data_IF_744357518278
#
_entry.id   IF_744357518278
#
_cell.length_a   1.000
_cell.length_b   1.000
_cell.length_c   1.000
_cell.angle_alpha   90.00
_cell.angle_beta   90.00
_cell.angle_gamma   90.00
#
_symmetry.space_group_name_H-M   'P 1'
#
loop_
_entity.id
_entity.type
_entity.pdbx_description
1 polymer ?
#
# COMPACT_ATOMS: atom_id res chain seq x y z
N UNK A 1 -4.36 18.26 -52.71
CA UNK A 1 -5.31 17.53 -51.66
C UNK A 1 -4.79 17.04 -50.87
N UNK A 2 -3.86 17.76 -49.76
CA UNK A 2 -4.72 18.30 -48.35
C UNK A 2 -5.48 16.94 -47.93
N UNK A 3 -5.22 17.01 -46.43
CA UNK A 3 -5.65 16.15 -45.36
C UNK A 3 -5.00 14.62 -44.81
N UNK A 4 -3.61 14.97 -44.44
CA UNK A 4 -2.36 13.93 -43.52
C UNK A 4 -1.50 14.61 -42.92
N UNK A 5 -1.13 16.02 -42.75
CA UNK A 5 -0.02 17.20 -41.81
C UNK A 5 -1.05 17.88 -41.18
N UNK A 6 -2.29 17.77 -41.03
CA UNK A 6 -3.15 18.98 -40.36
C UNK A 6 -3.13 18.76 -38.64
N UNK A 7 -3.14 18.03 -37.87
CA UNK A 7 -3.84 17.82 -36.87
C UNK A 7 -2.61 17.53 -35.48
N UNK A 8 -1.45 17.31 -36.32
CA UNK A 8 0.13 17.02 -35.04
C UNK A 8 0.61 18.65 -34.77
N UNK A 9 0.56 19.44 -35.75
CA UNK A 9 0.95 20.92 -35.60
C UNK A 9 0.46 22.34 -34.54
N UNK A 10 -0.62 21.65 -34.30
CA UNK A 10 -1.94 22.49 -33.84
C UNK A 10 -1.65 23.14 -32.38
N UNK A 11 -1.24 22.13 -31.41
CA UNK A 11 -1.08 21.94 -29.77
C UNK A 11 0.17 22.47 -29.31
N UNK A 12 1.39 22.35 -30.33
CA UNK A 12 2.31 22.91 -29.72
C UNK A 12 2.93 24.25 -29.63
N UNK A 13 1.66 25.07 -31.09
CA UNK A 13 2.02 26.12 -31.39
C UNK A 13 1.07 27.81 -29.87
N UNK A 14 0.35 26.92 -28.90
CA UNK A 14 -0.27 27.74 -28.20
C UNK A 14 0.71 27.85 -27.03
N UNK A 15 2.05 27.26 -26.59
CA UNK A 15 2.35 27.20 -25.04
C UNK A 15 3.45 28.41 -25.27
N UNK A 16 3.68 29.21 -26.38
CA UNK A 16 5.02 30.17 -26.92
C UNK A 16 4.39 31.14 -27.24
N UNK A 17 3.85 32.34 -26.96
CA UNK A 17 3.88 33.80 -26.87
C UNK A 17 3.03 34.44 -25.47
N UNK A 18 4.15 34.51 -24.22
CA UNK A 18 3.44 35.24 -23.37
C UNK A 18 5.05 35.97 -23.24
N UNK A 19 5.85 37.20 -23.63
CA UNK A 19 7.04 37.84 -23.01
C UNK A 19 7.49 37.38 -21.94
N UNK A 20 8.66 37.12 -21.36
CA UNK A 20 9.98 37.77 -22.55
C UNK A 20 10.06 39.76 -22.05
N UNK A 21 10.58 39.94 -21.04
CA UNK A 21 11.51 41.17 -20.78
C UNK A 21 11.73 41.28 -19.59
N UNK A 22 13.34 40.78 -18.28
CA UNK A 22 13.60 41.79 -17.82
C UNK A 22 14.96 40.93 -17.90
N UNK A 23 16.69 41.39 -17.96
CA UNK A 23 17.92 41.42 -18.32
C UNK A 23 18.89 41.72 -17.15
N UNK A 24 19.73 40.33 -16.67
CA UNK A 24 21.39 40.81 -15.92
C UNK A 24 21.04 40.94 -14.32
N UNK A 25 22.19 40.55 -13.64
CA UNK A 25 23.57 40.44 -13.75
C UNK A 25 23.90 39.30 -12.98
N UNK A 26 25.39 39.01 -12.60
CA UNK A 26 25.99 37.55 -12.83
C UNK A 26 26.48 38.31 -10.87
N UNK A 27 25.76 36.78 -9.63
CA UNK A 27 26.77 36.01 -9.31
C UNK A 27 26.69 34.79 -8.33
N UNK A 28 27.46 33.48 -8.31
CA UNK A 28 27.56 32.39 -7.48
C UNK A 28 26.29 32.53 -6.20
N UNK A 29 25.23 31.88 -6.29
CA UNK A 29 24.37 31.04 -5.43
C UNK A 29 23.79 29.86 -5.25
N UNK A 30 23.37 29.25 -4.06
CA UNK A 30 23.78 27.86 -3.89
C UNK A 30 22.31 27.11 -5.08
N UNK A 31 22.59 25.94 -4.86
CA UNK A 31 21.10 24.67 -5.47
C UNK A 31 19.98 25.24 -4.37
N UNK A 32 19.38 26.20 -4.37
CA UNK A 32 17.87 26.07 -4.86
C UNK A 32 17.00 26.75 -5.44
N UNK A 33 16.61 26.80 -6.78
CA UNK A 33 15.49 26.93 -7.59
C UNK A 33 14.15 26.64 -7.29
N UNK A 34 13.44 26.62 -6.44
CA UNK A 34 12.08 26.63 -6.10
C UNK A 34 11.31 27.50 -6.89
N UNK A 35 11.05 26.45 -8.11
CA UNK A 35 9.98 28.11 -8.86
C UNK A 35 9.42 26.30 -10.23
N UNK A 36 8.73 25.43 -9.84
CA UNK A 36 7.68 25.31 -10.44
C UNK A 36 6.87 24.64 -9.24
N UNK A 37 5.81 24.71 -9.64
CA UNK A 37 4.98 24.61 -8.79
C UNK A 37 4.39 22.31 -9.31
N UNK A 38 4.66 21.83 -8.27
CA UNK A 38 4.88 20.38 -8.29
C UNK A 38 3.15 20.12 -7.69
N UNK A 39 2.39 19.89 -8.84
CA UNK A 39 0.88 19.98 -9.26
C UNK A 39 0.88 18.98 -8.91
N UNK A 40 1.43 17.76 -7.69
CA UNK A 40 0.65 16.40 -7.69
C UNK A 40 -0.78 16.42 -7.56
N UNK A 41 -1.72 16.38 -8.53
CA UNK A 41 -3.47 16.20 -8.25
C UNK A 41 -3.65 15.43 -6.94
N UNK A 42 -3.69 15.67 -6.04
CA UNK A 42 -4.42 15.11 -4.48
C UNK A 42 -5.45 15.84 -5.19
N UNK A 43 -6.22 14.27 -5.31
CA UNK A 43 -8.01 14.31 -5.81
C UNK A 43 -8.17 14.63 -4.86
N UNK A 44 -9.43 16.01 -5.06
CA UNK A 44 -9.96 17.39 -4.20
C UNK A 44 -11.04 16.17 -3.69
N UNK A 45 -11.46 15.15 -3.66
CA UNK A 45 -12.59 14.21 -2.66
C UNK A 45 -12.65 13.78 -1.72
N UNK A 46 -11.25 13.58 -1.06
CA UNK A 46 -11.56 13.41 -0.06
C UNK A 46 -10.98 14.21 1.32
N UNK A 47 -11.43 15.58 0.93
CA UNK A 47 -11.65 16.86 1.87
C UNK A 47 -12.88 16.69 2.33
N UNK A 48 -13.73 15.46 3.08
CA UNK A 48 -15.10 15.06 3.70
C UNK A 48 -14.73 16.19 5.20
N UNK A 49 -15.46 17.27 5.13
CA UNK A 49 -15.86 17.92 6.75
C UNK A 49 -15.73 17.15 7.92
N UNK A 50 -14.78 16.54 8.43
CA UNK A 50 -15.31 15.76 10.28
C UNK A 50 -15.38 17.12 10.62
N UNK A 51 -16.10 16.88 11.87
CA UNK A 51 -16.73 17.93 12.54
C UNK A 51 -15.19 17.57 13.67
N UNK A 52 -14.58 18.67 14.39
CA UNK A 52 -14.05 18.56 15.41
C UNK A 52 -14.32 18.15 16.85
N UNK A 53 -13.79 17.15 17.12
CA UNK A 53 -13.87 16.14 18.23
C UNK A 53 -13.79 17.34 19.66
N UNK A 54 -14.43 17.80 20.95
CA UNK A 54 -14.11 18.70 21.63
C UNK A 54 -12.56 18.26 21.96
N UNK A 55 -11.89 19.50 22.71
CA UNK A 55 -11.25 19.33 22.90
C UNK A 55 -11.33 19.40 24.85
N UNK A 56 -10.47 18.08 25.31
CA UNK A 56 -10.60 17.81 26.30
C UNK A 56 -9.23 18.22 27.61
N UNK A 57 -9.33 19.12 28.26
CA UNK A 57 -8.49 19.83 29.25
C UNK A 57 -8.14 18.17 29.94
N UNK A 58 -6.95 18.04 29.53
CA UNK A 58 -6.02 16.77 30.21
C UNK A 58 -5.34 17.55 31.15
N UNK A 59 -5.53 17.21 32.56
CA UNK A 59 -4.72 17.23 33.34
C UNK A 59 -3.78 16.39 33.56
N UNK A 60 -2.10 16.80 34.20
CA UNK A 60 -1.12 15.70 33.88
C UNK A 60 -0.94 14.48 35.23
N UNK A 61 -1.55 13.52 34.48
CA UNK A 61 -0.53 12.19 35.13
C UNK A 61 0.02 12.15 33.80
N UNK A 62 1.72 11.85 33.98
CA UNK A 62 2.69 11.78 32.98
C UNK A 62 3.06 10.40 32.42
N UNK A 63 2.33 9.58 31.75
CA UNK A 63 2.33 8.55 30.77
C UNK A 63 1.99 8.71 29.59
N UNK A 64 3.00 8.90 28.75
CA UNK A 64 2.84 9.11 27.12
C UNK A 64 2.34 7.42 26.90
N UNK A 65 1.18 6.91 27.33
CA UNK A 65 1.09 5.59 26.00
C UNK A 65 0.38 6.01 24.67
N UNK A 66 1.74 5.23 23.89
CA UNK A 66 1.16 5.35 22.63
C UNK A 66 0.20 5.02 21.98
N UNK A 67 -0.45 5.87 21.13
CA UNK A 67 -1.63 5.48 20.07
C UNK A 67 -1.53 4.19 19.11
N UNK A 68 -2.68 3.05 19.35
CA UNK A 68 -2.40 1.87 18.47
C UNK A 68 -3.38 2.47 17.05
N UNK A 69 -2.79 1.73 15.85
CA UNK A 69 -2.72 2.30 14.36
C UNK A 69 -3.90 0.69 14.97
N UNK A 70 -5.09 1.37 14.66
CA UNK A 70 -6.16 -0.35 14.29
C UNK A 70 -6.39 0.11 12.75
N UNK A 71 -5.95 -0.91 12.17
CA UNK A 71 -6.21 -1.07 10.44
C UNK A 71 -7.29 -2.66 10.69
N UNK A 72 -7.97 -2.40 11.37
CA UNK A 72 -9.01 -3.83 11.77
C UNK A 72 -10.24 -3.00 11.58
N UNK A 73 -10.16 -1.46 12.63
CA UNK A 73 -11.27 -0.88 12.16
C UNK A 73 -11.42 -0.01 10.81
N UNK A 74 -10.35 0.39 10.57
CA UNK A 74 -10.02 0.86 8.68
C UNK A 74 -10.82 -0.21 8.01
N UNK A 75 -9.90 -1.04 8.22
CA UNK A 75 -10.67 -2.21 7.06
C UNK A 75 -12.12 -2.45 7.29
N UNK A 76 -12.80 -2.78 8.32
CA UNK A 76 -14.09 -2.58 8.43
C UNK A 76 -14.77 -1.58 7.78
N UNK A 77 -15.02 -0.09 8.56
CA UNK A 77 -15.24 0.87 7.26
C UNK A 77 -15.41 0.58 5.93
N UNK A 78 -13.50 0.09 5.11
CA UNK A 78 -13.67 0.00 3.85
C UNK A 78 -14.41 -1.08 2.94
N UNK A 79 -14.52 -2.49 4.30
CA UNK A 79 -15.22 -3.23 3.47
C UNK A 79 -16.77 -2.89 3.14
N UNK A 80 -17.15 -2.00 4.52
CA UNK A 80 -18.86 -1.51 4.34
C UNK A 80 -18.99 -0.82 2.89
N UNK A 81 -18.04 0.27 2.64
CA UNK A 81 -18.02 1.14 1.63
C UNK A 81 -17.97 0.46 0.01
N UNK A 82 -16.87 -0.59 0.52
CA UNK A 82 -16.73 -1.28 -0.94
C UNK A 82 -18.23 -2.11 -1.47
N UNK A 83 -18.71 -2.85 -0.06
CA UNK A 83 -19.84 -3.45 -0.55
C UNK A 83 -21.16 -3.00 -1.23
N UNK A 84 -21.23 -1.39 -0.55
CA UNK A 84 -21.98 -0.56 -0.89
C UNK A 84 -21.71 -0.42 -2.95
N UNK A 85 -20.23 0.09 -2.78
CA UNK A 85 -19.87 0.04 -3.92
C UNK A 85 -20.32 -0.52 -5.31
N UNK A 86 -19.89 -1.97 -4.81
CA UNK A 86 -20.06 -3.06 -5.49
C UNK A 86 -22.08 -3.37 -5.57
N UNK A 87 -22.59 -3.20 -4.63
CA UNK A 87 -24.08 -3.09 -4.97
C UNK A 87 -24.35 -2.28 -6.07
N UNK A 88 -24.21 -0.85 -5.88
CA UNK A 88 -24.60 0.12 -6.64
C UNK A 88 -24.19 -0.34 -8.06
N UNK A 89 -23.03 -0.73 -8.14
CA UNK A 89 -22.66 -0.99 -9.99
C UNK A 89 -23.13 -2.32 -10.56
N UNK A 90 -23.29 -3.44 -9.44
CA UNK A 90 -24.23 -4.88 -9.45
C UNK A 90 -26.04 -4.04 -10.08
N UNK A 91 -26.26 -3.28 -9.14
CA UNK A 91 -27.58 -2.87 -9.75
C UNK A 91 -27.56 -1.82 -11.21
N UNK A 92 -26.84 -1.43 -11.45
CA UNK A 92 -26.98 -0.62 -12.82
C UNK A 92 -26.18 -1.20 -13.82
N UNK A 93 -25.34 -2.45 -14.25
CA UNK A 93 -24.61 -2.77 -15.13
C UNK A 93 -24.91 -4.28 -14.96
N UNK A 94 -26.24 -4.77 -13.98
CA UNK A 94 -26.02 -6.36 -13.62
C UNK A 94 -24.96 -7.59 -13.58
N UNK A 95 -23.71 -7.03 -13.64
CA UNK A 95 -22.09 -7.44 -13.56
C UNK A 95 -21.77 -7.55 -11.82
N UNK A 96 -20.94 -8.41 -11.41
CA UNK A 96 -20.14 -8.28 -10.27
C UNK A 96 -18.64 -8.58 -10.59
N UNK A 97 -17.75 -7.49 -9.75
CA UNK A 97 -15.69 -7.69 -10.24
C UNK A 97 -15.69 -9.12 -10.10
N UNK A 98 -14.47 -9.50 -10.33
CA UNK A 98 -14.06 -11.01 -10.16
C UNK A 98 -12.85 -11.09 -10.07
N UNK A 99 -12.55 -12.00 -9.00
CA UNK A 99 -10.74 -11.88 -8.69
C UNK A 99 -10.37 -13.56 -8.61
N UNK A 100 -9.57 -13.78 -9.47
CA UNK A 100 -8.50 -15.15 -10.11
C UNK A 100 -7.65 -14.90 -9.29
N UNK A 101 -7.65 -16.07 -8.35
CA UNK A 101 -6.54 -16.68 -7.40
C UNK A 101 -5.63 -18.02 -7.85
N UNK A 102 -4.49 -18.02 -7.44
CA UNK A 102 -3.00 -18.76 -8.44
C UNK A 102 -2.98 -19.58 -6.93
N UNK A 103 -3.10 -20.31 -6.40
CA UNK A 103 -2.37 -21.27 -5.32
C UNK A 103 -1.86 -22.44 -5.60
N UNK A 104 -0.42 -22.21 -5.36
CA UNK A 104 0.63 -23.61 -5.47
C UNK A 104 0.74 -24.05 -3.92
N UNK A 105 0.42 -25.57 -4.42
CA UNK A 105 1.41 -26.24 -3.25
C UNK A 105 0.43 -26.10 -1.64
N UNK A 106 0.64 -26.95 -0.28
CA UNK A 106 0.06 -26.73 0.86
C UNK A 106 0.35 -26.15 1.71
N UNK A 107 0.90 -25.18 1.62
CA UNK A 107 1.55 -23.88 2.21
C UNK A 107 0.34 -23.66 3.70
N UNK A 108 0.34 -24.05 4.95
CA UNK A 108 -0.76 -23.78 5.72
C UNK A 108 -0.93 -22.11 5.71
N UNK A 109 0.10 -21.61 5.77
CA UNK A 109 0.30 -19.65 5.83
C UNK A 109 -0.32 -19.27 4.46
N UNK A 110 -0.12 -19.77 3.28
CA UNK A 110 -0.57 -19.62 1.92
C UNK A 110 -2.46 -20.22 1.85
N UNK A 111 -2.74 -20.91 2.52
CA UNK A 111 -3.76 -21.30 2.55
C UNK A 111 -4.78 -20.34 3.53
N UNK A 112 -4.33 -19.89 4.80
CA UNK A 112 -4.81 -19.16 5.69
C UNK A 112 -5.42 -17.69 4.95
N UNK A 113 -4.13 -17.17 4.11
CA UNK A 113 -3.88 -15.82 3.59
C UNK A 113 -5.20 -15.90 2.36
N UNK A 114 -5.60 -17.01 1.55
CA UNK A 114 -6.45 -17.44 0.45
C UNK A 114 -7.62 -17.55 1.14
N UNK A 115 -7.67 -18.01 2.59
CA UNK A 115 -9.29 -18.41 3.31
C UNK A 115 -9.69 -16.88 3.78
N UNK A 116 -8.95 -15.86 3.97
CA UNK A 116 -8.90 -14.85 4.33
C UNK A 116 -9.16 -14.05 2.99
N UNK A 117 -8.61 -14.03 2.05
CA UNK A 117 -8.94 -12.95 0.76
C UNK A 117 -10.46 -13.41 0.04
N UNK A 118 -11.16 -15.00 -0.02
CA UNK A 118 -11.98 -15.23 -0.46
C UNK A 118 -13.06 -15.32 0.71
N UNK A 119 -12.75 -14.65 1.89
CA UNK A 119 -14.12 -14.39 3.11
C UNK A 119 -14.37 -13.13 2.75
N UNK A 120 -13.41 -12.94 2.79
CA UNK A 120 -13.46 -10.83 2.59
C UNK A 120 -14.35 -10.76 1.08
N UNK A 121 -13.94 -11.15 -0.29
CA UNK A 121 -14.21 -11.06 -1.58
C UNK A 121 -16.42 -11.25 -1.59
N UNK A 122 -16.31 -12.52 -0.47
CA UNK A 122 -17.81 -12.16 -0.14
C UNK A 122 -18.64 -11.46 0.45
N UNK A 123 -17.98 -11.11 1.73
CA UNK A 123 -18.64 -10.02 2.33
C UNK A 123 -18.73 -8.95 1.91
N UNK A 124 -18.14 -8.37 0.31
CA UNK A 124 -18.45 -7.72 -0.08
C UNK A 124 -18.85 -7.23 -1.79
N UNK A 125 -19.79 -9.08 -2.15
CA UNK A 125 -20.15 -8.89 -3.11
C UNK A 125 -19.29 -9.47 -4.29
N UNK A 126 -18.24 -9.48 -4.38
CA UNK A 126 -17.19 -9.73 -5.42
C UNK A 126 -16.94 -10.73 -5.39
N UNK A 127 -16.94 -11.53 -6.44
CA UNK A 127 -16.97 -13.99 -6.38
C UNK A 127 -15.53 -13.60 -6.61
N UNK A 128 -14.79 -14.87 -6.21
CA UNK A 128 -13.61 -14.96 -6.16
C UNK A 128 -13.93 -16.63 -6.89
N UNK A 129 -12.53 -16.52 -7.69
CA UNK A 129 -12.35 -18.50 -8.40
C UNK A 129 -10.52 -18.78 -7.69
N UNK A 130 -10.79 -19.65 -7.33
CA UNK A 130 -9.28 -20.18 -6.84
C UNK A 130 -8.83 -21.38 -7.80
N UNK A 131 -8.27 -21.22 -8.26
CA UNK A 131 -7.13 -22.22 -8.95
C UNK A 131 -5.88 -22.63 -8.34
N UNK A 132 -5.93 -24.09 -7.62
CA UNK A 132 -5.24 -24.89 -6.36
C UNK A 132 -4.45 -25.89 -7.52
N UNK A 133 -3.20 -26.07 -7.56
CA UNK A 133 -2.35 -26.27 -8.15
C UNK A 133 -1.47 -26.91 -7.10
N UNK A 134 -0.69 -28.58 -7.07
CA UNK A 134 0.06 -29.25 -6.30
C UNK A 134 1.23 -28.55 -6.16
N UNK A 135 2.17 -28.93 -5.08
CA UNK A 135 3.41 -28.30 -5.30
C UNK A 135 4.49 -28.97 -5.91
N UNK A 136 4.15 -29.47 -6.91
CA UNK A 136 5.02 -30.21 -7.70
C UNK A 136 4.94 -30.05 -9.35
N UNK A 137 3.68 -29.14 -9.60
CA UNK A 137 3.35 -28.52 -10.22
C UNK A 137 5.14 -27.69 -11.88
N UNK A 138 4.43 -27.85 -12.18
CA UNK A 138 5.67 -26.78 -13.34
C UNK A 138 4.92 -25.50 -13.89
N UNK A 139 6.27 -24.40 -13.82
CA UNK A 139 5.99 -23.49 -14.39
C UNK A 139 5.21 -23.10 -15.36
N UNK A 140 4.72 -23.92 -16.36
CA UNK A 140 3.82 -23.53 -17.51
C UNK A 140 2.61 -24.43 -17.01
N UNK A 141 2.11 -25.08 -15.98
CA UNK A 141 1.09 -25.17 -15.44
C UNK A 141 -0.08 -24.02 -15.09
N UNK A 142 1.57 -23.14 -13.94
CA UNK A 142 0.77 -21.88 -13.64
C UNK A 142 0.80 -21.06 -14.34
N UNK A 143 1.42 -20.88 -15.43
CA UNK A 143 1.39 -19.83 -16.46
C UNK A 143 0.28 -20.04 -17.32
N UNK A 144 -0.19 -21.49 -17.24
CA UNK A 144 -1.85 -21.53 -18.20
C UNK A 144 -2.47 -20.70 -17.15
N UNK A 145 -2.69 -21.24 -16.72
CA UNK A 145 -3.69 -20.93 -15.06
C UNK A 145 -3.85 -19.78 -15.03
N UNK A 146 -3.06 -18.90 -15.05
CA UNK A 146 -2.72 -17.39 -15.40
C UNK A 146 -3.35 -17.03 -16.29
N UNK A 147 -3.03 -17.45 -17.56
CA UNK A 147 -3.90 -16.81 -18.66
C UNK A 147 -5.03 -17.36 -18.81
N UNK A 148 -5.40 -18.00 -18.31
CA UNK A 148 -6.79 -18.74 -18.48
C UNK A 148 -7.27 -17.22 -17.00
N UNK A 149 -7.05 -16.56 -16.28
CA UNK A 149 -7.84 -16.01 -15.98
C UNK A 149 -7.51 -14.21 -16.64
N UNK A 150 -6.43 -14.02 -17.71
CA UNK A 150 -6.04 -12.89 -18.23
C UNK A 150 -7.28 -12.72 -19.27
N UNK A 151 -7.64 -14.28 -19.66
CA UNK A 151 -8.73 -14.01 -20.67
C UNK A 151 -10.27 -14.08 -20.67
N UNK A 152 -10.20 -14.52 -19.34
CA UNK A 152 -11.54 -14.49 -18.88
C UNK A 152 -12.22 -13.10 -18.46
N UNK A 153 -13.11 -12.62 -19.01
CA UNK A 153 -13.91 -11.28 -19.06
C UNK A 153 -14.53 -11.03 -17.82
N UNK A 154 -14.84 -12.15 -17.21
CA UNK A 154 -15.16 -11.93 -15.56
C UNK A 154 -14.16 -12.21 -14.63
N UNK A 155 -13.21 -12.46 -14.80
CA UNK A 155 -12.12 -11.86 -14.25
C UNK A 155 -11.80 -10.67 -14.51
N UNK A 156 -11.48 -9.93 -13.37
CA UNK A 156 -10.76 -8.56 -13.28
C UNK A 156 -9.73 -7.89 -12.50
N UNK A 157 -9.46 -8.76 -11.55
CA UNK A 157 -8.24 -8.88 -10.57
C UNK A 157 -7.43 -10.30 -10.76
N UNK A 158 -6.16 -10.19 -10.92
CA UNK A 158 -5.77 -11.52 -10.55
C UNK A 158 -4.60 -11.57 -9.49
N UNK A 159 -4.56 -12.38 -8.57
CA UNK A 159 -3.51 -12.81 -7.19
C UNK A 159 -2.77 -14.37 -7.43
N UNK A 160 -1.74 -14.12 -8.04
CA UNK A 160 -0.87 -15.60 -7.53
C UNK A 160 -0.47 -15.22 -6.03
N UNK A 161 -0.50 -16.33 -5.39
CA UNK A 161 -0.20 -16.68 -4.46
C UNK A 161 1.12 -17.15 -3.72
N UNK A 162 2.02 -15.75 -3.08
CA UNK A 162 3.77 -15.98 -2.76
C UNK A 162 3.41 -16.49 -1.43
N UNK A 163 4.74 -17.14 -1.12
CA UNK A 163 5.66 -17.12 -1.64
C UNK A 163 5.63 -18.63 -2.74
N UNK A 164 5.92 -19.19 -3.58
CA UNK A 164 6.06 -20.33 -4.10
C UNK A 164 6.77 -21.08 -3.79
N UNK A 165 6.34 -22.43 -4.18
CA UNK A 165 7.59 -23.56 -4.53
C UNK A 165 8.98 -23.15 -5.00
N UNK A 166 10.09 -23.36 -4.26
CA UNK A 166 11.46 -22.99 -4.55
C UNK A 166 11.88 -23.05 -5.92
N UNK A 167 11.43 -24.44 -6.52
CA UNK A 167 11.89 -24.71 -7.90
C UNK A 167 10.91 -23.59 -9.12
N UNK A 168 10.12 -22.94 -8.88
CA UNK A 168 9.27 -22.00 -9.45
C UNK A 168 10.08 -20.73 -9.69
N UNK A 169 10.51 -20.18 -11.08
CA UNK A 169 10.63 -18.92 -11.17
C UNK A 169 9.64 -17.47 -10.64
N UNK A 170 9.17 -17.38 -9.67
CA UNK A 170 8.26 -16.15 -8.98
C UNK A 170 8.09 -14.94 -10.22
N UNK A 171 9.46 -14.47 -11.14
CA UNK A 171 9.36 -13.30 -11.64
C UNK A 171 8.67 -13.36 -13.08
N UNK A 172 8.97 -14.91 -12.83
CA UNK A 172 8.79 -15.34 -14.62
C UNK A 172 7.13 -15.70 -14.69
N UNK A 173 6.62 -16.41 -13.74
CA UNK A 173 5.15 -16.15 -13.47
C UNK A 173 4.55 -14.95 -13.14
N UNK A 174 5.16 -14.11 -12.19
CA UNK A 174 4.18 -12.50 -11.97
C UNK A 174 3.86 -11.64 -13.46
N UNK A 175 5.43 -12.01 -14.15
CA UNK A 175 5.06 -11.25 -16.03
C UNK A 175 4.62 -11.83 -16.68
N UNK A 176 3.10 -12.91 -16.21
CA UNK A 176 2.15 -13.78 -17.03
C UNK A 176 0.88 -12.79 -16.76
N UNK A 177 0.68 -12.24 -15.34
CA UNK A 177 0.15 -11.49 -15.01
C UNK A 177 -0.20 -10.50 -15.66
N UNK A 178 -1.43 -9.77 -17.22
CA UNK A 178 -1.70 -9.15 -17.42
C UNK A 178 -1.88 -7.34 -16.17
N UNK A 179 -0.97 -6.81 -16.73
CA UNK A 179 -1.41 -5.33 -16.06
C UNK A 179 -2.38 -4.65 -15.94
N UNK A 180 -3.26 -5.04 -16.48
CA UNK A 180 -4.36 -4.54 -16.73
C UNK A 180 -5.79 -5.49 -15.70
N UNK A 181 -4.59 -6.58 -15.11
CA UNK A 181 -5.37 -7.30 -13.72
C UNK A 181 -4.80 -7.66 -12.75
N UNK A 182 -3.13 -7.16 -12.70
CA UNK A 182 -2.21 -6.87 -11.71
C UNK A 182 -2.55 -6.21 -10.57
N UNK A 183 -3.84 -6.71 -9.41
CA UNK A 183 -4.13 -5.86 -8.39
C UNK A 183 -2.82 -6.10 -7.33
N UNK A 184 -2.42 -7.10 -7.36
CA UNK A 184 -1.50 -6.75 -6.31
C UNK A 184 -0.13 -5.48 -6.63
N UNK A 185 0.25 -5.22 -7.76
CA UNK A 185 0.52 -4.10 -8.29
C UNK A 185 2.39 -4.64 -8.58
N UNK A 186 2.67 -5.63 -8.34
CA UNK A 186 4.00 -6.21 -8.77
C UNK A 186 4.49 -6.25 -10.07
N UNK A 187 3.44 -5.79 -11.51
CA UNK A 187 4.11 -6.06 -12.47
C UNK A 187 4.85 -5.05 -13.11
N UNK A 188 6.27 -5.17 -13.73
CA UNK A 188 7.46 -4.31 -13.73
C UNK A 188 6.89 -2.92 -13.88
N UNK A 189 5.72 -2.62 -14.87
CA UNK A 189 5.25 -1.11 -15.92
C UNK A 189 4.50 -0.55 -14.25
N UNK A 190 3.98 -1.34 -13.39
CA UNK A 190 2.88 -0.32 -12.20
C UNK A 190 4.08 0.09 -11.20
N UNK A 191 5.12 -0.64 -10.98
CA UNK A 191 6.36 -0.70 -10.19
C UNK A 191 7.52 0.67 -10.65
N UNK A 192 7.38 0.53 -12.13
CA UNK A 192 8.23 1.93 -12.97
C UNK A 192 7.14 2.71 -13.23
N UNK A 193 5.97 3.10 -13.08
CA UNK A 193 4.89 4.14 -13.37
C UNK A 193 4.80 4.52 -11.81
N UNK A 194 5.17 3.73 -10.60
CA UNK A 194 5.02 4.56 -9.41
C UNK A 194 6.07 5.51 -9.16
N UNK A 195 7.31 4.69 -9.59
CA UNK A 195 9.29 5.43 -9.33
C UNK A 195 8.87 6.72 -10.06
N UNK A 196 8.29 6.72 -11.30
CA UNK A 196 8.29 7.92 -12.26
C UNK A 196 7.26 9.12 -11.53
N UNK A 197 7.88 10.48 -11.77
CA UNK A 197 7.17 12.02 -11.35
C UNK A 197 6.26 11.87 -12.15
N UNK A 198 5.07 12.61 -12.03
CA UNK A 198 4.02 12.83 -13.48
C UNK A 198 3.09 11.36 -14.08
N UNK A 199 3.77 10.30 -13.24
CA UNK A 199 3.28 9.15 -14.40
C UNK A 199 1.81 8.49 -12.91
N UNK A 200 1.32 7.77 -13.32
CA UNK A 200 0.34 7.09 -12.42
C UNK A 200 0.25 5.24 -12.85
N UNK A 201 0.60 4.40 -11.82
CA UNK A 201 0.75 3.05 -12.33
C UNK A 201 -0.90 2.87 -12.12
N UNK A 202 -1.55 1.36 -12.64
CA UNK A 202 -2.92 1.12 -12.87
C UNK A 202 -3.28 0.72 -11.12
N UNK A 203 -2.35 -0.59 -10.82
CA UNK A 203 -2.14 -0.82 -9.02
C UNK A 203 -1.40 -0.29 -8.28
N UNK A 204 -1.41 0.31 -7.08
CA UNK A 204 -0.01 0.19 -6.45
C UNK A 204 0.27 -0.72 -5.64
N UNK A 205 1.14 -1.52 -4.97
CA UNK A 205 1.23 -2.61 -4.20
C UNK A 205 0.53 -2.69 -3.06
N UNK A 206 0.04 -4.01 -2.83
CA UNK A 206 -1.18 -3.52 -1.70
C UNK A 206 -0.71 -2.95 -0.12
N UNK A 207 0.20 -3.85 0.43
CA UNK A 207 0.74 -3.54 1.83
C UNK A 207 1.28 -2.53 2.02
N UNK A 208 2.11 -1.73 0.98
CA UNK A 208 2.47 -0.51 0.98
C UNK A 208 1.28 0.77 0.92
N UNK A 209 0.36 0.80 -0.24
CA UNK A 209 -0.72 1.40 -0.08
C UNK A 209 -1.66 1.45 1.20
N UNK A 210 -1.87 -0.06 1.98
CA UNK A 210 -2.25 0.23 3.14
C UNK A 210 -1.31 0.73 4.49
N UNK A 211 -0.11 1.03 4.36
CA UNK A 211 0.85 1.33 5.30
C UNK A 211 0.51 3.05 5.12
N UNK A 212 -0.13 3.64 3.45
CA UNK A 212 0.20 4.91 3.74
C UNK A 212 -1.55 5.49 4.27
N UNK A 213 -2.03 4.33 3.76
CA UNK A 213 -3.93 4.92 4.18
C UNK A 213 -3.74 5.15 5.71
N UNK A 214 -2.92 3.50 6.38
CA UNK A 214 -2.95 4.22 8.11
C UNK A 214 -2.19 5.64 8.50
N UNK A 215 -1.27 6.15 7.69
CA UNK A 215 -0.85 7.31 8.09
C UNK A 215 -1.43 7.99 7.93
N UNK A 216 -2.33 8.03 6.46
CA UNK A 216 -3.03 9.32 6.07
C UNK A 216 -4.34 9.29 7.14
N UNK A 217 -4.84 8.13 7.91
CA UNK A 217 -6.31 8.37 8.30
C UNK A 217 -5.74 8.68 9.58
N UNK A 218 -4.64 8.78 10.30
CA UNK A 218 -4.41 8.85 11.44
C UNK A 218 -3.93 10.45 11.82
N UNK A 219 -4.01 11.18 10.40
CA UNK A 219 -3.91 12.40 10.44
C UNK A 219 -2.70 13.39 10.21
N UNK A 220 -1.80 11.73 9.79
CA UNK A 220 -0.18 12.27 8.87
C UNK A 220 -0.18 12.95 8.41
N UNK A 221 0.39 14.23 8.31
CA UNK A 221 1.16 15.40 7.43
C UNK A 221 2.88 14.64 7.28
N UNK A 222 2.87 14.14 5.82
CA UNK A 222 3.97 13.46 5.57
C UNK A 222 5.04 13.88 4.93
N UNK A 223 4.44 15.39 4.46
CA UNK A 223 5.73 16.32 3.96
C UNK A 223 6.52 16.97 4.40
N UNK A 224 7.54 16.41 3.94
CA UNK A 224 9.15 17.04 4.85
C UNK A 224 9.44 15.81 5.96
N UNK A 225 8.40 15.03 6.19
CA UNK A 225 8.77 14.13 7.25
C UNK A 225 10.33 12.84 7.27
N UNK A 226 11.16 12.75 8.25
CA UNK A 226 11.88 11.65 7.55
C UNK A 226 11.40 10.51 7.90
N UNK A 227 11.43 9.80 7.19
CA UNK A 227 10.95 8.14 6.96
C UNK A 227 12.15 7.41 6.69
N UNK A 228 11.85 5.94 7.85
CA UNK A 228 12.85 4.78 7.19
C UNK A 228 11.91 3.77 7.04
N UNK A 229 12.48 3.51 5.94
CA UNK A 229 12.33 2.17 5.42
C UNK A 229 13.12 0.93 5.57
N UNK A 230 12.82 -0.15 6.30
CA UNK A 230 13.66 -1.27 7.35
C UNK A 230 13.02 -2.56 6.25
N UNK A 231 13.84 -2.65 5.55
CA UNK A 231 13.54 -3.79 4.59
C UNK A 231 13.65 -3.27 3.11
N UNK A 232 13.78 -4.06 2.05
CA UNK A 232 14.08 -3.67 0.68
C UNK A 232 13.65 -4.98 -0.21
N UNK A 233 12.55 -4.96 0.05
CA UNK A 233 11.49 -6.60 -0.63
C UNK A 233 10.98 -5.58 -2.00
N UNK A 234 10.97 -6.48 -3.28
CA UNK A 234 10.26 -5.83 -4.10
C UNK A 234 8.55 -6.14 -3.72
N UNK A 235 8.15 -6.19 -2.96
CA UNK A 235 6.41 -6.10 -2.62
C UNK A 235 6.82 -4.72 -1.31
N UNK A 236 7.13 -4.93 -0.33
CA UNK A 236 7.03 -4.02 0.66
C UNK A 236 7.28 -3.04 0.79
N UNK A 237 9.30 -3.37 0.96
CA UNK A 237 10.12 -2.19 1.07
C UNK A 237 10.00 -1.03 -0.05
N UNK A 238 10.43 -1.61 -0.71
CA UNK A 238 10.82 -0.50 -2.26
C UNK A 238 9.42 0.25 -2.28
N UNK A 239 8.20 -0.38 -2.77
CA UNK A 239 7.20 0.31 -3.14
C UNK A 239 6.67 1.28 -2.11
N UNK A 240 7.05 0.84 -0.77
CA UNK A 240 6.71 1.95 0.45
C UNK A 240 7.67 2.88 0.44
N UNK A 241 8.80 3.08 -0.04
CA UNK A 241 9.81 3.79 -0.04
C UNK A 241 9.62 4.67 -1.14
N UNK A 242 9.04 4.67 -2.36
CA UNK A 242 8.40 5.70 -3.42
C UNK A 242 7.46 5.87 -3.12
N UNK A 243 6.12 5.11 -2.43
CA UNK A 243 4.99 6.32 -2.17
C UNK A 243 5.43 6.95 -0.65
N UNK A 244 5.86 6.83 0.39
CA UNK A 244 6.20 7.85 0.78
C UNK A 244 6.99 9.05 0.58
N UNK A 245 7.94 8.79 -0.93
CA UNK A 245 8.38 10.03 -1.37
C UNK A 245 7.37 10.92 -2.34
N UNK A 246 6.37 10.03 -2.67
CA UNK A 246 5.57 10.72 -3.80
C UNK A 246 4.70 11.04 -2.95
N UNK A 247 4.64 10.93 -1.56
CA UNK A 247 3.94 12.12 -0.48
C UNK A 247 4.83 12.78 0.06
N UNK A 248 5.85 13.23 0.13
CA UNK A 248 7.22 14.41 -0.44
C UNK A 248 7.76 14.46 0.94
N UNK A 249 7.39 12.87 1.35
CA UNK A 249 8.70 12.40 2.60
C UNK A 249 10.04 12.30 2.29
N UNK A 250 11.25 13.33 3.21
CA UNK A 250 12.50 12.49 3.14
C UNK A 250 12.57 11.07 3.41
N UNK A 251 13.06 10.21 2.59
CA UNK A 251 13.21 8.57 2.99
C UNK A 251 14.35 8.28 2.77
N UNK A 252 14.90 7.32 3.96
CA UNK A 252 15.77 6.48 3.82
C UNK A 252 15.33 5.17 3.78
N UNK A 253 16.56 4.12 2.89
CA UNK A 253 15.76 2.73 2.85
C UNK A 253 17.15 1.61 3.64
N UNK A 254 16.74 1.35 4.25
CA UNK A 254 17.83 0.63 5.32
C UNK A 254 17.31 -0.96 5.16
N UNK A 255 18.45 -1.69 5.38
CA UNK A 255 18.59 -2.86 4.35
C UNK A 255 20.14 -3.51 5.24
N UNK A 256 19.92 -5.12 5.62
CA UNK A 256 21.20 -5.69 6.03
C UNK A 256 22.65 -5.64 5.53
N UNK A 257 23.48 -4.66 4.48
CA UNK A 257 23.99 -4.04 4.82
C UNK A 257 24.27 -2.74 4.78
N UNK A 258 23.29 -1.80 5.47
CA UNK A 258 24.03 -0.32 6.17
C UNK A 258 24.35 -0.33 7.44
N UNK A 259 25.57 0.29 7.23
CA UNK A 259 26.22 0.77 8.62
C UNK A 259 25.24 1.40 9.66
N UNK A 260 25.01 1.29 10.85
CA UNK A 260 24.79 1.52 12.24
C UNK A 260 23.23 2.05 11.37
N UNK A 261 22.34 1.15 11.70
CA UNK A 261 21.16 1.18 10.73
C UNK A 261 19.58 1.97 11.83
N UNK A 262 20.43 1.61 13.17
CA UNK A 262 19.07 2.20 14.88
C UNK A 262 19.85 3.88 14.03
N UNK A 263 21.22 4.55 13.88
CA UNK A 263 21.44 6.02 13.83
C UNK A 263 20.01 6.73 12.09
N UNK A 264 19.63 5.85 11.73
CA UNK A 264 18.84 6.01 10.41
C UNK A 264 17.29 6.29 10.90
N UNK A 265 17.08 5.25 12.06
CA UNK A 265 15.51 5.11 12.41
C UNK A 265 15.36 6.03 13.79
N UNK A 266 16.60 6.26 14.20
CA UNK A 266 16.39 7.06 15.29
C UNK A 266 16.45 8.88 15.15
N UNK A 267 16.57 9.06 13.96
CA UNK A 267 15.95 10.58 13.19
C UNK A 267 14.93 10.59 12.78
N UNK A 268 13.75 8.94 12.55
CA UNK A 268 12.81 9.11 11.88
C UNK A 268 11.38 9.51 12.42
N UNK A 269 10.75 9.96 11.92
CA UNK A 269 9.34 10.19 12.24
C UNK A 269 8.63 9.12 11.83
N UNK A 270 9.09 8.51 10.88
CA UNK A 270 7.88 7.02 10.60
C UNK A 270 9.07 6.10 10.14
N UNK A 271 8.59 4.95 10.92
CA UNK A 271 9.61 3.71 10.71
C UNK A 271 8.95 2.91 10.51
N UNK A 272 8.92 2.15 8.84
CA UNK A 272 8.33 0.86 8.47
C UNK A 272 9.14 -0.21 8.09
N UNK A 273 8.60 -1.67 8.88
CA UNK A 273 9.80 -2.08 9.08
C UNK A 273 9.13 -3.64 8.17
N UNK A 274 9.78 -4.04 6.96
CA UNK A 274 10.03 -4.84 6.00
C UNK A 274 10.98 -6.40 6.58
N UNK A 275 11.01 -6.90 7.47
CA UNK A 275 13.05 -7.38 7.28
C UNK A 275 12.03 -9.19 7.47
N UNK A 276 11.00 -9.61 7.49
CA UNK A 276 10.33 -10.90 8.16
C UNK A 276 10.96 -11.44 9.24
N UNK A 277 12.10 -10.94 9.93
CA UNK A 277 12.97 -11.51 10.62
C UNK A 277 12.14 -10.41 12.26
N UNK A 278 11.51 -11.90 13.40
CA UNK A 278 11.15 -11.33 14.52
C UNK A 278 11.87 -10.30 15.17
N UNK A 279 11.77 -9.08 16.06
CA UNK A 279 12.41 -8.50 17.07
C UNK A 279 13.84 -7.88 16.66
N UNK A 280 13.63 -7.68 15.09
CA UNK A 280 14.73 -6.64 14.00
C UNK A 280 15.21 -5.56 14.97
N UNK A 281 13.92 -4.82 15.03
CA UNK A 281 13.77 -3.34 15.18
C UNK A 281 13.92 -3.26 16.83
N UNK A 282 14.26 -2.28 17.75
CA UNK A 282 14.33 -1.97 19.28
C UNK A 282 13.67 -0.79 19.55
N UNK A 283 13.22 -0.73 21.07
CA UNK A 283 12.57 0.41 20.93
C UNK A 283 13.88 1.77 21.40
N UNK A 284 15.06 1.56 21.34
CA UNK A 284 15.63 2.53 21.13
C UNK A 284 16.68 2.79 20.18
N UNK A 285 15.99 2.16 19.25
CA UNK A 285 15.81 2.56 17.87
C UNK A 285 14.90 3.41 17.18
N UNK A 286 14.05 4.08 17.90
CA UNK A 286 13.13 5.01 17.87
C UNK A 286 13.22 5.71 18.57
N UNK A 287 13.07 7.08 17.27
CA UNK A 287 12.72 8.76 17.99
C UNK A 287 11.18 8.83 18.85
N UNK A 288 11.39 9.02 19.70
CA UNK A 288 10.25 9.88 20.81
C UNK A 288 9.40 10.73 19.82
N UNK A 289 8.04 10.31 19.65
CA UNK A 289 6.77 10.40 18.98
C UNK A 289 7.06 9.78 17.56
N UNK A 290 7.70 8.62 17.02
CA UNK A 290 7.70 8.60 15.90
C UNK A 290 6.38 7.56 15.50
N UNK A 291 6.20 6.97 14.88
CA UNK A 291 5.12 6.26 13.74
C UNK A 291 5.80 4.85 13.55
N UNK A 292 5.46 3.83 14.36
CA UNK A 292 5.76 2.69 13.67
C UNK A 292 4.93 1.97 13.11
N UNK A 293 5.11 1.24 11.70
CA UNK A 293 4.35 0.46 11.39
C UNK A 293 5.02 -0.80 10.69
N UNK A 294 5.06 -2.14 11.74
CA UNK A 294 5.59 -3.67 11.12
C UNK A 294 4.72 -4.35 10.11
N UNK A 295 4.88 -4.51 9.34
CA UNK A 295 4.62 -5.42 8.12
C UNK A 295 4.77 -7.02 8.24
N UNK A 296 5.83 -7.25 9.53
CA UNK A 296 5.96 -8.72 9.49
C UNK A 296 4.91 -9.45 9.93
N UNK A 297 5.21 -10.36 8.99
CA UNK A 297 3.69 -11.89 10.18
C UNK A 297 4.43 -12.81 10.40
N UNK A 298 5.50 -12.86 10.84
CA UNK A 298 6.53 -13.79 11.34
C UNK A 298 5.87 -14.74 12.59
N UNK A 299 5.15 -16.04 12.24
CA UNK A 299 5.29 -16.45 14.14
C UNK A 299 6.57 -16.85 14.80
N UNK A 300 6.12 -16.81 16.03
CA UNK A 300 6.81 -17.03 17.34
C UNK A 300 6.33 -18.23 18.08
N UNK A 301 7.36 -19.05 18.70
CA UNK A 301 7.17 -19.74 19.62
C UNK A 301 7.35 -19.14 21.30
N UNK A 302 6.24 -18.61 21.97
CA UNK A 302 6.46 -18.28 23.04
C UNK A 302 6.57 -19.74 24.47
N UNK A 303 6.73 -19.48 25.56
CA UNK A 303 6.92 -20.64 26.36
C UNK A 303 5.45 -20.06 27.16
N UNK A 304 4.80 -20.79 26.73
CA UNK A 304 3.45 -20.89 27.44
C UNK A 304 2.06 -21.52 26.50
N UNK A 305 2.58 -22.73 25.32
CA UNK A 305 1.74 -23.46 24.46
C UNK A 305 0.88 -23.18 23.80
N UNK A 306 1.28 -21.85 23.94
CA UNK A 306 0.24 -21.21 22.06
C UNK A 306 1.28 -20.45 21.61
N UNK A 307 0.89 -21.01 20.12
CA UNK A 307 1.53 -20.17 18.89
C UNK A 307 1.30 -18.62 18.81
N UNK A 308 2.02 -17.48 19.05
CA UNK A 308 1.41 -16.24 18.99
C UNK A 308 2.82 -15.64 17.79
N UNK A 309 2.01 -14.52 17.51
CA UNK A 309 2.90 -13.72 16.40
C UNK A 309 3.35 -12.85 17.17
N UNK A 310 4.48 -12.66 17.34
CA UNK A 310 5.27 -11.47 18.59
C UNK A 310 5.02 -9.88 17.93
N UNK A 311 4.24 -8.97 18.01
CA UNK A 311 4.45 -8.24 18.21
C UNK A 311 5.14 -7.32 18.94
N UNK A 312 6.23 -7.03 19.24
CA UNK A 312 6.50 -5.86 20.20
C UNK A 312 7.71 -5.26 19.72
N UNK A 313 7.18 -4.31 19.48
CA UNK A 313 8.33 -2.77 19.83
C UNK A 313 6.75 -1.98 20.41
N UNK A 314 6.68 -2.56 21.88
CA UNK A 314 6.07 -1.48 23.00
C UNK A 314 7.66 -0.98 23.08
N UNK A 315 7.46 0.53 22.95
CA UNK A 315 8.41 1.33 23.70
C UNK A 315 7.09 2.48 24.01
N UNK A 316 7.35 2.61 25.45
CA UNK A 316 6.48 3.85 26.08
C UNK A 316 6.54 5.22 25.39
N UNK A 317 7.50 6.00 24.47
CA UNK A 317 7.52 6.83 23.64
C UNK A 317 7.26 7.07 22.49
N UNK A 318 6.54 5.93 21.81
CA UNK A 318 5.78 6.24 20.17
C UNK A 318 4.70 6.56 20.36
N UNK A 319 4.35 7.84 19.36
CA UNK A 319 3.10 8.23 19.19
C UNK A 319 2.12 7.04 18.77
N UNK A 320 2.31 6.06 17.49
CA UNK A 320 1.98 5.46 17.12
C UNK A 320 2.13 3.68 16.74
N UNK A 321 1.74 2.97 16.76
CA UNK A 321 1.89 1.77 16.59
C UNK A 321 1.01 0.64 15.82
N UNK A 322 1.88 0.37 14.36
CA UNK A 322 0.49 -0.50 13.96
C UNK A 322 0.95 -2.26 14.22
N UNK A 323 -0.23 -3.12 14.41
CA UNK A 323 -0.23 -4.32 14.67
C UNK A 323 -1.41 -5.33 14.05
N UNK A 324 -0.68 -6.02 13.30
CA UNK A 324 -2.06 -6.69 12.37
C UNK A 324 -2.87 -7.75 13.60
N UNK A 325 -3.42 -7.63 14.05
CA UNK A 325 -4.00 -7.96 15.25
C UNK A 325 -5.19 -8.91 15.03
N UNK A 326 -4.93 -10.16 15.31
CA UNK A 326 -6.27 -11.32 14.95
C UNK A 326 -6.60 -11.39 16.66
N UNK A 327 -8.27 -11.05 16.69
CA UNK A 327 -9.07 -11.01 17.73
C UNK A 327 -9.30 -9.43 18.27
N UNK A 328 -10.32 -9.03 19.19
CA UNK A 328 -11.70 -9.60 19.64
C UNK A 328 -12.76 -8.46 19.67
N UNK A 329 -13.79 -8.59 20.28
CA UNK A 329 -14.81 -8.10 20.04
C UNK A 329 -15.00 -6.34 20.70
N UNK A 330 -15.62 -5.21 20.48
CA UNK A 330 -17.05 -5.14 20.03
C UNK A 330 -17.70 -4.30 18.72
N UNK A 331 -18.19 -2.72 19.53
CA UNK A 331 -19.36 -2.29 18.93
C UNK A 331 -19.31 -0.96 18.66
N UNK A 332 -19.63 -0.11 17.04
CA UNK A 332 -20.65 0.79 16.83
C UNK A 332 -20.53 1.62 15.80
N UNK A 333 -21.71 2.75 15.54
CA UNK A 333 -22.03 2.95 14.58
C UNK A 333 -21.41 5.02 14.09
N UNK A 334 -21.80 5.42 12.91
CA UNK A 334 -22.34 5.10 11.52
C UNK A 334 -21.74 6.58 10.44
N UNK A 335 -22.61 6.34 9.61
CA UNK A 335 -22.79 7.08 8.24
C UNK A 335 -21.35 7.69 7.06
N UNK A 336 -21.36 7.25 6.20
CA UNK A 336 -21.75 7.92 4.63
C UNK A 336 -21.33 9.70 4.20
N UNK A 337 -20.47 9.66 3.27
CA UNK A 337 -19.85 8.90 2.09
C UNK A 337 -18.21 9.24 1.68
N UNK A 338 -18.09 9.62 0.25
CA UNK A 338 -18.54 9.27 -0.92
C UNK A 338 -17.62 8.30 -1.02
N UNK A 339 -16.53 8.33 -2.74
CA UNK A 339 -17.35 7.52 -3.74
C UNK A 339 -15.56 6.95 -4.63
N UNK A 340 -16.31 6.12 -4.84
CA UNK A 340 -15.01 5.92 -6.44
C UNK A 340 -14.09 5.97 -6.30
N UNK A 341 -13.22 6.07 -5.22
CA UNK A 341 -11.44 5.68 -5.62
C UNK A 341 -11.01 4.56 -4.31
N UNK A 342 -12.84 3.72 -3.56
CA UNK A 342 -12.34 2.79 -2.62
C UNK A 342 -12.35 1.29 -2.61
N UNK A 343 -13.11 0.79 -4.40
CA UNK A 343 -12.78 -0.41 -4.64
C UNK A 343 -11.34 -1.03 -5.06
N UNK A 344 -10.21 0.07 -5.29
CA UNK A 344 -9.01 -0.01 -5.02
C UNK A 344 -8.18 -0.43 -3.58
N UNK A 345 -8.73 0.10 -2.66
CA UNK A 345 -8.51 -0.66 -1.46
C UNK A 345 -9.02 -1.66 -0.85
N UNK A 346 -10.10 -2.67 -1.54
CA UNK A 346 -9.58 -3.87 -1.07
C UNK A 346 -9.22 -4.84 -1.11
N UNK A 347 -8.23 -4.92 -2.24
CA UNK A 347 -7.11 -6.13 -2.02
C UNK A 347 -5.80 -5.59 -1.09
N UNK A 348 -6.11 -4.39 -0.07
CA UNK A 348 -4.91 -4.12 0.80
C UNK A 348 -5.13 -4.86 2.58
N UNK A 349 -6.77 -5.38 2.22
CA UNK A 349 -6.73 -6.07 3.34
C UNK A 349 -7.23 -7.67 3.62
N UNK A 350 -7.04 -8.25 2.38
CA UNK A 350 -6.81 -9.03 2.54
C UNK A 350 -5.85 -10.25 2.68
N UNK A 351 -4.81 -9.69 3.73
CA UNK A 351 -4.03 -10.14 4.49
C UNK A 351 -3.80 -9.32 5.80
N UNK A 352 -4.65 -9.53 6.53
CA UNK A 352 -4.93 -8.83 8.33
C UNK A 352 -5.14 -10.20 8.96
#
# INVERSE_FOLDING_TARGET
MRIALAVGWWRIARAKIAHTKFVRNLICRPLLSVDSPDIWKINPGSSSHFSSHPSSNFSASNEKIGVVLDGKLIANDLKSRIAGEVNEMKKAIGKTPGLGIVLVGERRDSHTFIRTKVKACNEVGIVSVVAELPNNSKEGDICDAVSRFNDNPSVHGIIVQLPLPKHLDEEKIMNVVSVEKDVDGFHPLNMGNLAIAGREPLFIPCAPKACLELLLRYGMDLRGKKAAVVGRSKIVGLPTSLLLQRHQATVSLVHAFTGNPEKVTCQADIVVSDVGTPNTIRGHWLKPGAVVIDTGTSSVEVDAGSFQCLFLVRNEHCSFIFVPSFFLIRSYQTLNPPALHLIWLFILLLGS
#
